data_IF_127346912495
#
_entry.id   IF_127346912495
#
_cell.length_a   1.000
_cell.length_b   1.000
_cell.length_c   1.000
_cell.angle_alpha   90.00
_cell.angle_beta   90.00
_cell.angle_gamma   90.00
#
_symmetry.space_group_name_H-M   'P 1'
#
loop_
_entity.id
_entity.type
_entity.pdbx_description
1 polymer ?
#
# COMPACT_ATOMS: atom_id res chain seq x y z
N UNK A 1 14.20 -7.63 15.93
CA UNK A 1 12.02 -7.43 15.60
C UNK A 1 11.91 -6.19 16.17
N UNK A 2 11.55 -5.03 15.19
CA UNK A 2 10.83 -3.78 15.87
C UNK A 2 9.41 -4.06 15.10
N UNK A 3 8.61 -4.81 15.58
CA UNK A 3 7.24 -5.04 15.09
C UNK A 3 6.77 -3.59 14.99
N UNK A 4 5.93 -3.09 14.28
CA UNK A 4 4.96 -1.93 14.41
C UNK A 4 4.04 -2.36 15.71
N UNK A 5 3.87 -1.95 17.23
CA UNK A 5 3.41 -1.82 17.75
C UNK A 5 1.94 -2.21 18.17
N UNK A 6 1.32 -2.08 17.01
CA UNK A 6 -0.43 -2.50 16.92
C UNK A 6 -1.00 -2.61 15.62
N UNK A 7 -0.17 -3.36 14.49
CA UNK A 7 -0.47 -4.41 13.19
C UNK A 7 0.37 -5.40 13.64
N UNK A 8 -0.55 -6.74 13.26
CA UNK A 8 0.00 -8.39 13.12
C UNK A 8 -0.32 -8.44 11.85
N UNK A 9 1.23 -7.74 10.61
CA UNK A 9 1.11 -8.10 9.22
C UNK A 9 1.03 -9.74 9.24
N UNK A 10 1.24 -10.51 9.82
CA UNK A 10 0.66 -12.09 9.71
C UNK A 10 -0.62 -12.03 8.94
N UNK A 11 -1.35 -11.53 10.25
CA UNK A 11 -2.96 -11.73 10.17
C UNK A 11 -3.50 -10.39 8.74
N UNK A 12 -2.87 -9.87 8.26
CA UNK A 12 -2.59 -9.56 7.24
C UNK A 12 -2.31 -10.03 6.14
N UNK A 13 -1.64 -10.69 5.74
CA UNK A 13 -1.36 -11.49 4.80
C UNK A 13 -1.94 -11.76 3.90
N UNK A 14 -3.43 -12.51 4.28
CA UNK A 14 -4.29 -13.02 3.01
C UNK A 14 -5.17 -11.74 2.27
N UNK A 15 -5.48 -10.36 3.39
CA UNK A 15 -5.79 -9.72 3.01
C UNK A 15 -4.95 -8.31 1.69
N UNK A 16 -3.65 -8.07 1.96
CA UNK A 16 -2.70 -7.92 1.44
C UNK A 16 -2.53 -8.72 0.15
N UNK A 17 -2.49 -10.43 -0.42
CA UNK A 17 -2.71 -10.47 -1.23
C UNK A 17 -3.81 -10.43 -2.39
N UNK A 18 -5.44 -10.62 -1.51
CA UNK A 18 -6.37 -9.99 -2.53
C UNK A 18 -6.17 -8.85 -2.91
N UNK A 19 -5.71 -7.77 -2.06
CA UNK A 19 -5.68 -6.57 -2.65
C UNK A 19 -4.89 -6.51 -3.57
N UNK A 20 -3.53 -7.29 -3.75
CA UNK A 20 -2.59 -7.32 -5.31
C UNK A 20 -3.25 -7.51 -6.02
N UNK A 21 -4.00 -8.99 -6.25
CA UNK A 21 -5.02 -9.24 -7.39
C UNK A 21 -6.08 -8.45 -7.50
N UNK A 22 -6.50 -7.51 -6.95
CA UNK A 22 -7.93 -6.55 -7.27
C UNK A 22 -6.98 -5.57 -8.04
N UNK A 23 -5.96 -4.74 -7.48
CA UNK A 23 -5.39 -3.82 -7.66
C UNK A 23 -4.53 -3.91 -9.09
N UNK A 24 -4.01 -5.18 -10.09
CA UNK A 24 -3.05 -5.68 -10.84
C UNK A 24 -3.01 -4.46 -11.51
N UNK A 25 -4.13 -3.82 -12.24
CA UNK A 25 -4.11 -3.04 -13.48
C UNK A 25 -3.54 -1.87 -13.57
N UNK A 26 -3.80 -1.49 -12.27
CA UNK A 26 -3.10 0.14 -11.42
C UNK A 26 -1.62 -0.30 -11.68
N UNK A 27 -1.34 -1.41 -10.50
CA UNK A 27 0.20 -2.14 -11.19
C UNK A 27 0.93 -2.21 -11.82
N UNK A 28 0.30 -3.16 -13.12
CA UNK A 28 0.72 -2.91 -14.65
C UNK A 28 1.09 -1.39 -15.01
N UNK A 29 0.11 -0.65 -14.96
CA UNK A 29 -0.14 0.83 -15.33
C UNK A 29 0.86 1.35 -15.17
N UNK A 30 1.20 1.15 -13.63
CA UNK A 30 2.59 2.12 -12.89
C UNK A 30 4.22 1.45 -13.45
N UNK A 31 4.08 -0.21 -13.50
CA UNK A 31 5.19 -0.73 -13.81
C UNK A 31 5.50 -0.28 -15.43
N UNK A 32 4.57 -0.42 -16.50
CA UNK A 32 4.80 0.14 -17.75
C UNK A 32 5.39 1.55 -18.01
N UNK A 33 4.68 2.56 -17.17
CA UNK A 33 5.55 3.87 -17.09
C UNK A 33 6.88 3.62 -16.01
N UNK A 34 7.09 3.17 -15.10
CA UNK A 34 8.67 2.85 -14.60
C UNK A 34 9.60 2.23 -15.07
N UNK A 35 9.64 1.07 -15.69
CA UNK A 35 9.83 0.00 -16.10
C UNK A 35 10.96 0.98 -17.54
N UNK A 36 12.14 0.61 -17.80
CA UNK A 36 13.25 0.92 -18.88
C UNK A 36 13.67 -0.30 -19.35
N UNK A 37 13.92 -0.42 -20.38
CA UNK A 37 14.41 -1.73 -21.24
C UNK A 37 15.56 -1.95 -20.84
N UNK A 38 16.58 -1.44 -20.36
CA UNK A 38 18.12 -1.24 -19.82
C UNK A 38 17.76 -2.18 -17.98
N UNK A 39 17.06 -2.23 -17.96
CA UNK A 39 16.81 -2.87 -16.50
C UNK A 39 17.00 -3.62 -16.31
N UNK A 40 17.62 -4.35 -15.04
CA UNK A 40 18.23 -5.88 -14.84
C UNK A 40 18.09 -6.19 -13.20
N UNK A 41 17.87 -5.31 -12.39
CA UNK A 41 17.81 -5.03 -10.66
C UNK A 41 16.74 -4.48 -10.81
N UNK A 42 15.24 -5.18 -10.34
CA UNK A 42 13.95 -4.25 -10.09
C UNK A 42 13.56 -5.05 -8.98
N UNK A 43 13.62 -4.09 -7.66
CA UNK A 43 13.20 -4.30 -6.33
C UNK A 43 11.84 -3.65 -5.65
N UNK A 44 11.07 -4.01 -5.45
CA UNK A 44 9.70 -4.08 -4.32
C UNK A 44 10.22 -4.42 -2.88
N UNK A 45 9.89 -3.04 -2.30
CA UNK A 45 10.29 -3.06 -1.10
C UNK A 45 9.10 -2.77 -0.05
N UNK A 46 8.94 -3.64 0.96
CA UNK A 46 7.45 -3.67 1.67
C UNK A 46 6.37 -4.11 0.54
N UNK A 47 6.87 -5.50 0.02
CA UNK A 47 6.09 -5.89 -1.22
C UNK A 47 4.47 -6.35 -0.90
N UNK A 48 4.28 -6.29 0.66
CA UNK A 48 3.03 -6.83 1.13
C UNK A 48 2.49 -7.79 -0.30
N UNK A 49 1.34 -8.03 -0.61
CA UNK A 49 0.76 -9.01 -1.44
C UNK A 49 1.33 -9.18 -2.67
N UNK A 50 2.69 -8.31 -2.99
CA UNK A 50 3.71 -9.33 -4.25
C UNK A 50 3.01 -8.47 -5.45
N UNK A 51 2.11 -7.40 -5.27
CA UNK A 51 1.06 -7.03 -6.73
C UNK A 51 2.53 -6.13 -7.79
N UNK A 52 2.96 -5.17 -7.39
CA UNK A 52 3.99 -4.87 -8.42
C UNK A 52 5.42 -5.46 -8.43
N UNK A 53 5.63 -6.45 -7.31
CA UNK A 53 7.10 -7.49 -8.12
C UNK A 53 6.29 -8.17 -9.36
N UNK A 54 5.42 -8.58 -9.32
CA UNK A 54 4.18 -9.42 -10.54
C UNK A 54 4.20 -8.58 -11.85
N UNK A 55 4.01 -7.03 -11.82
CA UNK A 55 4.05 -6.40 -12.31
C UNK A 55 5.51 -5.73 -13.32
N UNK A 56 6.48 -5.82 -11.91
CA UNK A 56 7.75 -5.31 -12.88
C UNK A 56 7.73 -6.60 -13.08
N UNK A 57 8.06 -8.33 -13.03
CA UNK A 57 8.23 -9.50 -13.58
C UNK A 57 8.01 -9.69 -15.03
N UNK A 58 6.59 -8.92 -14.95
CA UNK A 58 5.86 -9.15 -16.92
C UNK A 58 6.52 -8.49 -17.34
N UNK A 59 6.53 -6.58 -16.81
CA UNK A 59 6.98 -5.61 -17.69
C UNK A 59 8.64 -5.87 -18.17
N UNK A 60 9.60 -6.12 -17.25
CA UNK A 60 10.67 -6.30 -17.62
C UNK A 60 11.35 -7.93 -17.84
N UNK A 61 11.09 -8.94 -18.95
CA UNK A 61 11.34 -10.17 -18.63
C UNK A 61 12.27 -10.23 -19.00
N UNK A 62 13.37 -9.77 -19.17
CA UNK A 62 14.96 -9.84 -19.12
C UNK A 62 15.63 -9.32 -17.76
N UNK A 63 14.76 -8.33 -16.67
CA UNK A 63 15.40 -8.17 -15.70
C UNK A 63 14.55 -9.34 -14.40
N UNK A 64 15.83 -9.49 -13.39
CA UNK A 64 15.80 -9.66 -12.02
C UNK A 64 14.59 -9.07 -10.98
N UNK A 65 13.66 -9.82 -10.53
CA UNK A 65 12.73 -9.04 -10.00
C UNK A 65 12.95 -9.46 -8.35
N UNK A 66 13.13 -8.64 -7.10
CA UNK A 66 13.27 -9.36 -5.90
C UNK A 66 12.47 -8.41 -4.63
N UNK A 67 11.32 -9.59 -4.60
CA UNK A 67 10.27 -8.79 -3.48
C UNK A 67 10.52 -8.59 -1.90
N UNK A 68 10.94 -7.23 -1.47
CA UNK A 68 11.47 -7.79 -0.18
C UNK A 68 10.22 -7.56 1.21
N UNK A 69 10.14 -7.91 1.89
CA UNK A 69 9.53 -7.62 3.26
C UNK A 69 10.01 -7.92 4.23
N UNK A 70 9.41 -7.50 5.63
CA UNK A 70 9.99 -8.28 6.53
C UNK A 70 8.92 -8.97 7.88
N UNK A 71 8.10 -9.66 7.10
CA UNK A 71 6.88 -10.16 7.47
C UNK A 71 6.79 -11.81 6.93
N UNK A 72 7.39 -12.81 7.06
CA UNK A 72 7.57 -14.04 6.25
C UNK A 72 6.32 -14.82 6.18
N UNK A 73 5.53 -14.42 6.60
CA UNK A 73 3.67 -15.11 6.47
C UNK A 73 3.27 -13.86 5.49
N UNK A 74 3.81 -12.74 4.90
CA UNK A 74 3.44 -11.69 3.84
C UNK A 74 4.06 -12.52 2.83
N UNK A 75 5.85 -12.22 2.62
CA UNK A 75 5.94 -13.21 1.77
C UNK A 75 5.78 -14.46 1.27
N UNK A 76 5.06 -15.78 2.22
CA UNK A 76 4.48 -16.86 1.81
C UNK A 76 3.65 -16.32 0.79
N UNK A 77 2.56 -15.69 1.47
CA UNK A 77 1.39 -15.05 0.70
C UNK A 77 1.75 -14.65 -0.93
N UNK A 78 2.85 -13.85 -0.59
CA UNK A 78 3.27 -12.70 -1.61
C UNK A 78 3.41 -13.74 -3.03
N UNK A 79 4.57 -15.11 -2.47
CA UNK A 79 4.95 -16.20 -3.59
C UNK A 79 4.39 -17.28 -4.08
N UNK A 80 2.63 -16.95 -3.41
CA UNK A 80 1.63 -17.58 -3.59
C UNK A 80 1.27 -16.74 -5.14
N UNK A 81 1.01 -15.67 -5.00
CA UNK A 81 0.76 -14.59 -6.33
C UNK A 81 1.80 -14.95 -6.60
N UNK A 82 2.81 -14.92 -6.48
CA UNK A 82 3.97 -15.69 -7.87
C UNK A 82 3.60 -16.21 -8.92
N UNK A 83 3.19 -17.77 -7.83
CA UNK A 83 2.96 -18.53 -8.50
C UNK A 83 1.85 -18.61 -9.26
N UNK A 84 0.90 -17.94 -8.72
CA UNK A 84 -0.35 -18.10 -9.88
C UNK A 84 -0.36 -17.14 -10.91
N UNK A 85 0.40 -16.41 -10.89
CA UNK A 85 1.13 -15.22 -11.62
C UNK A 85 2.10 -15.77 -13.08
N UNK A 86 2.55 -17.10 -13.02
CA UNK A 86 3.82 -17.48 -13.41
C UNK A 86 4.71 -16.75 -13.70
N UNK A 87 5.00 -15.66 -12.81
CA UNK A 87 6.65 -15.34 -12.77
C UNK A 87 7.70 -15.69 -11.95
N UNK A 88 8.55 -15.14 -12.05
CA UNK A 88 9.22 -15.54 -11.09
C UNK A 88 10.52 -14.42 -10.68
N UNK A 89 9.82 -14.49 -9.37
CA UNK A 89 10.46 -13.21 -8.71
C UNK A 89 11.12 -14.01 -7.18
N UNK A 90 12.51 -13.43 -6.97
CA UNK A 90 12.81 -13.72 -5.70
C UNK A 90 12.32 -13.21 -3.95
N UNK A 91 11.98 -13.81 -3.15
CA UNK A 91 11.78 -13.10 -2.16
C UNK A 91 12.64 -12.73 -1.00
N UNK A 92 13.27 -11.85 -0.35
CA UNK A 92 13.69 -11.90 0.68
C UNK A 92 13.65 -10.99 1.92
N UNK A 93 13.89 -11.79 3.06
CA UNK A 93 13.41 -11.05 4.34
C UNK A 93 14.12 -9.83 4.90
N UNK A 94 13.80 -8.72 4.88
CA UNK A 94 14.26 -7.56 4.96
C UNK A 94 13.53 -6.43 5.58
N UNK A 95 13.76 -5.19 6.43
CA UNK A 95 13.02 -4.71 7.08
C UNK A 95 13.28 -3.04 6.44
N UNK A 96 12.31 -2.77 5.84
CA UNK A 96 12.58 -1.69 4.60
C UNK A 96 12.92 -0.15 5.70
N UNK A 97 13.01 -0.03 6.68
CA UNK A 97 13.44 1.38 7.91
C UNK A 97 14.86 0.42 8.85
N UNK A 98 14.81 -0.57 8.51
CA UNK A 98 16.29 -1.49 9.59
C UNK A 98 17.36 -0.62 8.67
N UNK A 99 18.21 -1.73 8.95
CA UNK A 99 19.66 -1.58 8.82
C UNK A 99 19.80 -1.50 6.69
N UNK A 100 20.12 -0.04 6.37
CA UNK A 100 20.31 -0.09 4.46
C UNK A 100 21.47 -1.03 4.20
N UNK A 101 22.44 -1.55 5.20
CA UNK A 101 23.57 -2.65 4.39
C UNK A 101 22.81 -4.25 4.18
N UNK A 102 21.79 -4.31 5.68
CA UNK A 102 20.90 -5.51 5.55
C UNK A 102 20.41 -5.70 4.20
N UNK A 103 19.40 -4.51 3.90
CA UNK A 103 18.15 -4.65 2.83
C UNK A 103 19.70 -4.61 1.31
N UNK A 104 20.47 -3.55 1.48
CA UNK A 104 21.59 -4.05 0.23
C UNK A 104 22.34 -5.74 0.05
N UNK A 105 22.44 -5.94 0.74
CA UNK A 105 23.10 -7.34 1.29
C UNK A 105 21.20 -7.96 0.31
N UNK A 106 20.67 -8.28 1.09
CA UNK A 106 19.07 -8.88 0.73
C UNK A 106 18.91 -8.55 -0.78
N UNK A 107 18.81 -8.02 -1.23
CA UNK A 107 18.63 -7.50 -2.79
C UNK A 107 19.39 -8.21 -3.79
N UNK A 108 20.76 -8.25 -3.29
CA UNK A 108 21.93 -8.40 -3.75
C UNK A 108 22.66 -7.97 -5.05
N UNK A 109 22.50 -6.82 -4.86
CA UNK A 109 23.47 -6.20 -6.05
C UNK A 109 23.17 -4.15 -6.26
N UNK A 110 23.35 -3.55 -6.82
CA UNK A 110 22.75 -1.98 -7.04
C UNK A 110 21.63 -2.33 -7.70
N UNK A 111 20.38 -1.43 -7.81
CA UNK A 111 19.06 -1.44 -8.33
C UNK A 111 18.61 -0.99 -9.42
N UNK A 112 18.38 -0.77 -10.47
CA UNK A 112 17.78 0.14 -11.34
C UNK A 112 16.66 0.76 -11.23
N UNK A 113 16.22 0.05 -10.80
CA UNK A 113 14.75 0.43 -9.96
C UNK A 113 14.42 -0.15 -8.75
N UNK A 114 14.17 0.71 -7.44
CA UNK A 114 13.19 0.68 -5.78
C UNK A 114 11.95 1.44 -6.16
N UNK A 115 11.23 0.43 -6.13
CA UNK A 115 9.88 0.61 -5.99
C UNK A 115 9.32 0.54 -4.30
N UNK A 116 8.43 1.46 -3.35
CA UNK A 116 8.01 1.54 -2.12
C UNK A 116 6.33 1.73 -2.23
N UNK A 117 5.47 1.19 -1.64
CA UNK A 117 4.33 1.66 -1.65
C UNK A 117 3.04 1.32 -0.69
N UNK A 118 2.93 2.47 0.19
CA UNK A 118 2.49 2.31 1.47
C UNK A 118 3.45 1.79 2.38
N UNK A 119 4.68 2.33 2.39
CA UNK A 119 5.36 1.50 3.27
C UNK A 119 6.27 2.90 3.96
N UNK A 120 7.00 3.56 3.56
CA UNK A 120 7.99 4.18 4.07
C UNK A 120 7.09 5.60 5.15
N UNK A 121 5.61 6.30 5.30
CA UNK A 121 4.72 6.34 6.14
C UNK A 121 4.99 5.69 6.96
N UNK A 122 4.81 4.14 7.70
CA UNK A 122 5.28 3.63 9.07
C UNK A 122 6.60 3.93 9.37
N UNK A 123 7.27 4.09 8.82
CA UNK A 123 8.95 4.03 9.54
C UNK A 123 9.22 5.77 10.40
N UNK A 124 9.64 5.05 11.46
CA UNK A 124 9.73 6.05 12.75
C UNK A 124 10.31 7.65 11.95
N UNK A 125 11.99 7.53 11.38
CA UNK A 125 12.29 8.21 10.60
C UNK A 125 11.82 8.73 9.10
N UNK A 126 11.11 8.91 8.44
CA UNK A 126 10.68 8.61 6.72
C UNK A 126 11.97 9.19 5.80
N UNK A 127 12.46 10.15 6.48
CA UNK A 127 13.82 10.72 5.84
C UNK A 127 14.75 10.05 5.69
N UNK A 128 15.30 9.05 6.84
CA UNK A 128 16.18 8.58 6.74
C UNK A 128 16.11 6.69 6.12
N UNK A 129 14.42 6.68 5.99
CA UNK A 129 14.32 5.58 5.11
C UNK A 129 14.06 5.90 3.77
N UNK A 130 13.68 6.94 3.49
CA UNK A 130 14.30 7.70 1.57
C UNK A 130 15.69 7.78 1.56
N UNK A 131 16.48 8.10 2.55
CA UNK A 131 17.83 7.69 1.87
C UNK A 131 18.20 7.05 2.43
N UNK A 132 18.26 5.57 2.99
CA UNK A 132 18.28 4.28 2.98
C UNK A 132 18.12 3.45 1.53
N UNK A 133 16.85 3.90 0.91
CA UNK A 133 16.65 3.45 -0.35
C UNK A 133 17.25 3.49 -1.53
N UNK A 134 17.35 5.26 -1.33
CA UNK A 134 18.46 5.61 -2.49
C UNK A 134 19.75 5.23 -2.97
N UNK A 135 20.19 4.69 -1.47
CA UNK A 135 21.54 3.87 -1.59
C UNK A 135 21.54 2.66 -1.96
N UNK A 136 20.45 1.87 -2.42
CA UNK A 136 20.52 0.85 -3.13
C UNK A 136 20.12 1.18 -4.56
N UNK A 137 20.17 2.43 -4.84
CA UNK A 137 20.53 2.62 -6.49
C UNK A 137 21.68 2.24 -6.96
N UNK A 138 21.58 1.88 -8.28
CA UNK A 138 22.78 1.67 -9.09
C UNK A 138 23.02 3.30 -10.04
N UNK A 139 23.47 3.56 -10.31
CA UNK A 139 24.24 4.91 -11.40
C UNK A 139 23.38 5.39 -12.04
N UNK A 140 22.50 6.12 -12.12
CA UNK A 140 20.97 6.35 -12.87
C UNK A 140 19.70 5.65 -12.77
N UNK A 141 19.61 4.60 -11.83
CA UNK A 141 18.79 3.99 -11.10
C UNK A 141 17.58 4.93 -10.69
N UNK A 142 16.33 4.60 -10.14
CA UNK A 142 15.43 5.27 -9.97
C UNK A 142 14.48 4.63 -8.48
N UNK A 143 14.22 5.76 -7.62
CA UNK A 143 13.35 5.16 -6.34
C UNK A 143 11.97 5.71 -6.81
N UNK A 144 11.41 5.24 -6.97
CA UNK A 144 9.61 5.48 -6.93
C UNK A 144 9.09 4.96 -5.75
N UNK A 145 8.43 5.84 -4.92
CA UNK A 145 7.29 5.99 -4.29
C UNK A 145 5.85 6.21 -4.30
N UNK A 146 5.06 4.84 -3.89
CA UNK A 146 3.32 5.27 -4.09
C UNK A 146 2.77 5.36 -2.70
N UNK A 147 3.05 6.77 -2.09
CA UNK A 147 2.96 7.39 -1.20
C UNK A 147 1.89 8.69 -1.03
N UNK A 148 0.50 8.40 -0.50
CA UNK A 148 -0.25 9.78 0.15
C UNK A 148 -1.24 9.38 -1.70
N UNK A 149 -1.78 10.62 -2.09
CA UNK A 149 -2.63 10.40 -3.12
C UNK A 149 -4.74 10.63 -2.11
N UNK A 150 -5.52 10.68 -2.60
CA UNK A 150 -6.96 10.89 -1.98
C UNK A 150 -7.19 9.22 -1.06
N UNK A 151 -7.77 9.40 0.11
CA UNK A 151 -8.34 7.83 0.55
C UNK A 151 -9.67 7.50 -0.16
N UNK A 152 -9.41 6.29 -0.41
CA UNK A 152 -10.71 5.54 -1.55
C UNK A 152 -12.17 5.48 -0.68
N UNK A 153 -13.20 5.81 -1.64
CA UNK A 153 -14.49 6.27 -1.18
C UNK A 153 -15.22 5.06 -1.74
N UNK A 154 -16.32 4.50 -1.19
CA UNK A 154 -17.28 3.86 -2.04
C UNK A 154 -18.66 3.78 -1.71
N UNK A 155 -19.09 4.55 -0.98
CA UNK A 155 -20.53 4.94 -0.50
C UNK A 155 -21.01 6.67 -0.32
N UNK A 156 -22.17 6.39 -0.98
CA UNK A 156 -22.66 8.15 -1.03
C UNK A 156 -22.81 8.37 0.73
N UNK A 157 -22.43 10.28 0.57
CA UNK A 157 -22.30 10.73 1.65
C UNK A 157 -23.52 10.53 3.10
N UNK A 158 -24.63 10.20 2.31
CA UNK A 158 -26.14 9.47 3.11
C UNK A 158 -26.42 8.19 2.94
N UNK A 159 -26.99 7.54 3.68
CA UNK A 159 -26.55 5.82 3.35
C UNK A 159 -28.54 5.77 3.55
N UNK A 160 -28.62 6.78 4.36
CA UNK A 160 -30.34 6.25 5.30
C UNK A 160 -30.39 5.60 6.33
N UNK A 161 -28.71 5.32 6.92
CA UNK A 161 -28.48 4.60 8.39
C UNK A 161 -27.58 5.02 8.77
N UNK A 162 -27.67 5.21 9.98
CA UNK A 162 -26.34 6.31 11.03
C UNK A 162 -26.73 7.58 10.45
N UNK A 163 -25.39 8.44 10.97
CA UNK A 163 -25.38 10.00 10.44
C UNK A 163 -24.73 9.98 9.18
N UNK A 164 -25.40 11.06 8.11
CA UNK A 164 -24.65 11.26 7.34
C UNK A 164 -22.97 11.46 7.13
N UNK A 165 -22.21 11.25 6.04
CA UNK A 165 -20.79 11.17 6.30
C UNK A 165 -20.44 10.12 6.94
N UNK A 166 -20.89 8.96 7.23
CA UNK A 166 -20.23 7.56 7.38
C UNK A 166 -18.55 7.15 7.49
N UNK A 167 -18.64 7.05 6.18
CA UNK A 167 -17.40 6.53 5.33
C UNK A 167 -16.40 7.67 6.04
N UNK A 168 -16.75 8.79 6.08
CA UNK A 168 -15.66 10.11 6.26
C UNK A 168 -15.57 10.16 7.60
N UNK A 169 -15.99 9.36 8.67
CA UNK A 169 -15.70 9.32 9.76
C UNK A 169 -14.81 8.17 10.07
N UNK A 170 -14.92 7.14 9.65
CA UNK A 170 -14.19 5.99 9.34
C UNK A 170 -12.44 6.55 9.16
N UNK A 171 -12.53 7.34 7.88
CA UNK A 171 -10.98 7.82 7.82
C UNK A 171 -10.80 8.46 8.66
N UNK A 172 -11.62 9.26 9.54
CA UNK A 172 -11.00 10.26 10.53
C UNK A 172 -10.22 9.33 11.83
N UNK A 173 -11.24 8.05 11.99
CA UNK A 173 -10.66 7.50 12.95
C UNK A 173 -9.52 6.62 12.60
N UNK A 174 -9.28 6.38 11.43
CA UNK A 174 -7.91 5.32 10.84
C UNK A 174 -6.73 6.88 11.46
N UNK A 175 -6.86 8.09 10.52
CA UNK A 175 -6.02 9.04 10.84
C UNK A 175 -5.98 9.25 12.32
N UNK A 176 -6.55 9.20 12.87
CA UNK A 176 -6.02 9.38 14.78
C UNK A 176 -5.62 8.58 15.14
N UNK A 177 -6.04 7.06 14.71
CA UNK A 177 -4.96 6.29 15.13
C UNK A 177 -3.66 5.77 14.77
N UNK A 178 -3.91 6.42 13.16
CA UNK A 178 -2.46 6.51 12.50
C UNK A 178 -1.45 7.67 13.05
N UNK A 179 -2.16 9.04 13.36
CA UNK A 179 -1.06 9.88 14.48
C UNK A 179 -0.63 9.43 15.62
N UNK A 180 -1.84 8.70 16.44
CA UNK A 180 -1.08 7.89 17.93
C UNK A 180 0.03 6.80 17.43
N UNK A 181 -0.31 6.02 16.58
CA UNK A 181 0.77 5.11 16.21
C UNK A 181 2.14 5.62 15.62
N UNK A 182 1.95 6.45 14.93
CA UNK A 182 3.53 7.33 15.05
C UNK A 182 4.05 7.89 16.18
N UNK A 183 3.41 8.72 17.02
CA UNK A 183 3.76 9.19 17.97
C UNK A 183 4.18 8.39 18.86
N UNK A 184 3.89 6.81 19.03
CA UNK A 184 4.75 6.08 19.88
C UNK A 184 5.28 5.20 19.62
N UNK A 185 6.32 5.69 18.30
CA UNK A 185 7.33 4.85 17.90
C UNK A 185 8.52 5.15 18.38
N UNK A 186 9.41 4.69 18.23
CA UNK A 186 10.74 5.33 19.35
C UNK A 186 11.84 5.95 18.27
N UNK A 187 12.34 7.12 18.41
CA UNK A 187 12.90 7.55 17.58
C UNK A 187 11.76 8.59 16.43
N UNK A 188 10.65 8.61 16.79
CA UNK A 188 9.96 9.28 15.62
C UNK A 188 10.19 10.58 14.91
N UNK A 189 10.48 10.63 13.97
CA UNK A 189 10.92 11.97 13.48
C UNK A 189 9.57 12.85 12.60
N UNK A 190 8.87 13.74 12.61
CA UNK A 190 8.23 14.58 11.48
C UNK A 190 9.17 14.66 10.20
N UNK A 191 8.07 14.30 9.41
CA UNK A 191 8.58 14.74 7.92
C UNK A 191 7.49 16.12 7.58
N UNK A 192 7.96 17.23 7.43
CA UNK A 192 7.04 19.08 7.37
C UNK A 192 7.51 18.99 5.95
N UNK A 193 7.48 18.31 5.06
CA UNK A 193 7.84 18.45 3.42
C UNK A 193 6.87 17.42 2.89
N UNK A 194 6.57 17.34 1.56
CA UNK A 194 5.65 16.21 0.86
C UNK A 194 7.00 15.29 0.25
N UNK A 195 6.77 14.40 -0.31
CA UNK A 195 7.69 13.08 -0.90
C UNK A 195 8.37 13.63 -1.87
N UNK A 196 8.24 14.43 -2.85
CA UNK A 196 8.70 15.20 -4.32
C UNK A 196 10.50 15.59 -3.22
N UNK A 197 9.86 16.27 -2.11
CA UNK A 197 11.09 17.27 -1.61
C UNK A 197 11.71 16.18 -1.01
N UNK A 198 11.27 15.12 -0.27
CA UNK A 198 12.13 14.12 0.66
C UNK A 198 12.79 13.14 -0.64
N UNK A 199 12.47 13.29 -1.79
CA UNK A 199 13.36 12.49 -2.69
C UNK A 199 14.87 13.28 -3.44
N UNK A 200 14.67 14.51 -3.55
CA UNK A 200 14.97 15.93 -3.48
C UNK A 200 16.22 15.84 -2.40
N UNK A 201 15.76 15.25 -1.14
CA UNK A 201 16.91 15.71 0.11
C UNK A 201 17.79 14.47 0.00
N UNK A 202 17.38 13.44 -0.49
CA UNK A 202 18.23 12.09 -0.28
C UNK A 202 18.80 11.98 -1.86
N UNK A 203 19.24 13.22 -2.74
CA UNK A 203 19.98 13.93 -3.43
C UNK A 203 19.60 13.33 -4.94
N UNK A 204 18.22 12.85 -4.93
CA UNK A 204 17.70 12.53 -6.16
C UNK A 204 16.95 13.77 -7.29
N UNK A 205 17.36 13.16 -8.55
CA UNK A 205 17.25 14.23 -9.53
C UNK A 205 16.10 13.83 -10.26
N UNK A 206 15.52 15.04 -11.47
CA UNK A 206 14.23 14.56 -12.31
C UNK A 206 12.89 14.74 -11.73
N UNK A 207 12.94 14.78 -10.46
CA UNK A 207 11.84 14.72 -9.62
C UNK A 207 10.57 14.58 -10.00
N UNK A 208 9.73 13.43 -10.39
CA UNK A 208 8.63 13.99 -11.26
C UNK A 208 7.44 13.27 -9.70
N UNK A 209 6.29 13.86 -10.24
CA UNK A 209 5.37 12.84 -9.39
C UNK A 209 3.98 12.97 -10.34
N UNK A 210 3.18 11.72 -10.72
CA UNK A 210 1.65 12.05 -11.25
C UNK A 210 0.52 10.95 -10.18
N UNK A 211 -0.71 11.25 -10.38
CA UNK A 211 -1.42 10.49 -9.51
C UNK A 211 -2.39 9.62 -10.30
N UNK A 212 -2.56 8.81 -10.59
CA UNK A 212 -3.90 8.35 -11.05
C UNK A 212 -4.99 7.90 -10.17
N UNK A 213 -6.12 7.98 -11.12
CA UNK A 213 -7.85 7.59 -10.78
C UNK A 213 -7.92 6.80 -11.20
N UNK A 214 -8.20 5.68 -9.67
CA UNK A 214 -8.90 4.43 -9.91
C UNK A 214 -10.37 4.30 -9.81
N UNK A 215 -11.19 4.27 -10.99
CA UNK A 215 -13.01 4.70 -10.61
C UNK A 215 -13.43 3.45 -11.23
N UNK A 216 -14.49 3.12 -10.56
CA UNK A 216 -15.54 1.88 -10.97
C UNK A 216 -16.68 2.49 -10.55
N UNK A 217 -17.69 3.02 -11.65
CA UNK A 217 -18.96 3.67 -11.37
C UNK A 217 -20.17 2.80 -10.58
N UNK A 218 -20.83 2.93 -10.10
CA UNK A 218 -21.95 2.38 -9.94
C UNK A 218 -23.16 1.93 -11.12
N UNK A 219 -23.72 1.22 -11.58
CA UNK A 219 -23.79 0.07 -10.44
C UNK A 219 -22.39 -1.12 -10.34
N UNK A 220 -22.12 -1.20 -9.30
CA UNK A 220 -21.31 -2.34 -9.03
C UNK A 220 -21.57 -4.13 -9.46
N UNK A 221 -20.83 -4.79 -10.20
CA UNK A 221 -21.40 -6.22 -10.11
C UNK A 221 -21.37 -6.51 -8.55
N UNK A 222 -22.53 -7.69 -8.34
CA UNK A 222 -22.58 -8.39 -7.29
C UNK A 222 -21.52 -8.63 -6.66
N UNK A 223 -20.44 -9.50 -7.20
CA UNK A 223 -18.89 -9.85 -6.59
C UNK A 223 -18.29 -8.56 -6.22
N UNK A 224 -18.31 -7.19 -6.77
CA UNK A 224 -17.83 -5.90 -6.44
C UNK A 224 -17.91 -5.40 -5.31
N UNK A 225 -19.15 -5.57 -5.11
CA UNK A 225 -20.15 -5.24 -3.87
C UNK A 225 -19.30 -6.10 -2.69
N UNK A 226 -19.91 -7.39 -2.59
CA UNK A 226 -18.98 -8.03 -2.01
C UNK A 226 -17.86 -7.84 -1.35
N UNK A 227 -16.63 -7.58 -2.36
CA UNK A 227 -15.10 -7.37 -1.88
C UNK A 227 -15.31 -5.61 -1.64
N UNK A 228 -16.17 -4.95 -1.84
CA UNK A 228 -16.19 -3.65 -0.90
C UNK A 228 -16.49 -4.05 0.43
N UNK A 229 -17.57 -4.68 0.41
CA UNK A 229 -18.27 -5.11 1.93
C UNK A 229 -17.33 -6.01 3.01
N UNK A 230 -16.70 -6.48 2.24
CA UNK A 230 -15.62 -7.06 2.78
C UNK A 230 -14.40 -6.53 3.50
N UNK A 231 -13.48 -5.43 2.59
CA UNK A 231 -12.78 -4.17 2.83
C UNK A 231 -13.61 -3.09 3.90
N UNK A 232 -14.58 -3.15 4.08
CA UNK A 232 -14.84 -2.13 4.91
C UNK A 232 -15.54 -2.99 6.00
N UNK A 233 -16.09 -4.16 6.03
CA UNK A 233 -16.24 -4.96 7.08
C UNK A 233 -14.61 -5.14 7.99
N UNK A 234 -13.37 -5.64 7.09
CA UNK A 234 -12.34 -5.63 7.21
C UNK A 234 -11.72 -4.04 8.38
N UNK A 235 -11.97 -3.39 7.78
CA UNK A 235 -11.80 -1.87 8.03
C UNK A 235 -12.44 -1.50 9.67
N UNK A 236 -13.40 -1.55 9.46
CA UNK A 236 -14.24 -1.48 10.53
C UNK A 236 -14.19 -2.47 12.27
N UNK A 237 -14.12 -3.29 11.44
CA UNK A 237 -13.51 -4.59 13.00
C UNK A 237 -11.74 -3.88 13.38
N UNK A 238 -11.10 -4.06 12.45
CA UNK A 238 -9.83 -3.80 12.61
C UNK A 238 -10.18 -2.23 13.69
N UNK A 239 -10.66 -1.31 13.52
CA UNK A 239 -10.46 -0.36 14.43
C UNK A 239 -11.68 -0.39 15.54
N UNK A 240 -12.91 -1.32 15.47
CA UNK A 240 -13.50 -2.11 16.74
C UNK A 240 -12.53 -2.17 17.36
N UNK A 241 -11.78 -3.27 17.73
CA UNK A 241 -10.81 -3.97 18.29
C UNK A 241 -10.02 -2.96 19.03
N UNK A 242 -9.83 -1.33 18.27
CA UNK A 242 -8.95 -0.87 19.02
C UNK A 242 -9.62 0.63 19.78
N UNK A 243 -10.94 0.56 19.63
CA UNK A 243 -11.74 1.12 20.13
C UNK A 243 -11.97 3.10 19.80
N UNK A 244 -11.37 2.72 18.45
CA UNK A 244 -11.71 3.97 17.63
C UNK A 244 -13.05 4.51 17.05
N UNK A 245 -13.98 3.95 17.16
CA UNK A 245 -15.30 3.75 16.58
C UNK A 245 -16.28 4.61 17.59
N UNK A 246 -16.77 5.55 17.48
CA UNK A 246 -18.19 6.02 18.45
C UNK A 246 -19.23 5.49 18.49
N UNK A 247 -19.70 4.93 19.55
CA UNK A 247 -20.58 3.40 19.21
C UNK A 247 -21.71 3.94 18.45
N UNK A 248 -22.00 5.04 18.06
CA UNK A 248 -23.33 5.36 17.27
C UNK A 248 -23.00 5.09 15.82
N UNK A 249 -21.78 5.27 15.45
CA UNK A 249 -20.88 5.02 13.95
C UNK A 249 -21.05 3.57 14.09
N UNK A 250 -20.27 2.31 14.70
CA UNK A 250 -20.13 1.46 15.33
C UNK A 250 -21.23 0.43 14.92
N UNK A 251 -22.62 1.10 15.51
CA UNK A 251 -24.19 0.49 15.15
C UNK A 251 -24.40 0.50 13.86
N UNK A 252 -24.20 1.44 13.45
CA UNK A 252 -24.17 1.77 11.75
C UNK A 252 -23.90 0.69 10.75
N UNK A 253 -22.42 0.83 11.28
CA UNK A 253 -21.69 0.12 10.39
C UNK A 253 -22.25 -1.61 10.73
N UNK A 254 -22.39 -1.92 11.83
CA UNK A 254 -22.98 -3.17 12.36
C UNK A 254 -23.86 -3.77 11.69
N UNK A 255 -25.14 -2.69 11.00
CA UNK A 255 -26.41 -2.89 10.29
C UNK A 255 -26.27 -3.11 8.84
N UNK A 256 -25.14 -2.00 8.29
CA UNK A 256 -24.76 -1.90 6.92
C UNK A 256 -23.84 -3.15 6.59
N UNK A 257 -23.03 -3.83 7.42
CA UNK A 257 -21.84 -4.88 6.86
C UNK A 257 -22.52 -6.52 6.83
N UNK A 258 -23.90 -6.22 7.84
CA UNK A 258 -24.70 -7.36 8.24
C UNK A 258 -25.10 -8.31 6.60
N UNK A 259 -25.31 -9.42 6.03
CA UNK A 259 -25.68 -9.73 5.33
C UNK A 259 -27.03 -10.34 5.48
N UNK A 260 -27.73 -10.36 6.54
CA UNK A 260 -28.80 -10.48 6.93
C UNK A 260 -30.04 -9.24 7.00
N UNK A 261 -29.83 -8.39 7.23
CA UNK A 261 -30.03 -7.20 6.91
C UNK A 261 -30.20 -5.94 6.11
N UNK A 262 -31.29 -5.35 5.90
CA UNK A 262 -32.24 -5.19 4.49
C UNK A 262 -30.92 -3.73 4.35
N UNK A 263 -30.47 -3.06 5.31
CA UNK A 263 -29.49 -1.97 4.85
C UNK A 263 -28.36 -2.65 4.56
N UNK A 264 -28.15 -3.59 4.56
CA UNK A 264 -26.58 -4.22 4.06
C UNK A 264 -26.16 -3.33 2.46
N UNK A 265 -24.88 -3.10 2.77
CA UNK A 265 -24.58 -2.44 1.33
C UNK A 265 -24.29 -3.55 0.00
N UNK A 266 -24.72 -4.45 0.56
CA UNK A 266 -24.18 -5.59 -1.20
C UNK A 266 -25.43 -5.14 -1.75
N UNK A 267 -26.95 -5.09 -1.22
CA UNK A 267 -27.84 -4.81 -1.94
C UNK A 267 -28.37 -3.36 -2.63
N UNK A 268 -26.81 -2.53 -2.35
CA UNK A 268 -27.21 -1.27 -2.62
C UNK A 268 -26.33 -1.27 -4.19
N UNK A 269 -27.62 -0.71 -5.42
CA UNK A 269 -26.82 -0.47 -6.31
C UNK A 269 -26.19 0.54 -6.77
N UNK A 270 -25.81 1.76 -5.71
CA UNK A 270 -25.30 2.99 -5.78
C UNK A 270 -23.25 3.07 -4.94
N UNK A 271 -23.38 1.69 -4.54
CA UNK A 271 -21.71 1.29 -4.25
C UNK A 271 -20.25 1.94 -5.59
N UNK A 272 -19.64 2.03 -5.34
CA UNK A 272 -18.33 2.93 -6.09
C UNK A 272 -17.30 2.26 -5.69
N UNK A 273 -16.01 2.43 -6.43
CA UNK A 273 -15.02 2.63 -5.98
C UNK A 273 -14.58 3.83 -6.48
N UNK A 274 -13.99 4.94 -5.53
CA UNK A 274 -13.14 6.14 -6.42
C UNK A 274 -11.97 6.32 -5.37
N UNK A 275 -10.55 6.20 -6.05
CA UNK A 275 -8.95 6.04 -5.74
C UNK A 275 -8.70 7.03 -6.22
N UNK A 276 -7.74 7.82 -5.31
CA UNK A 276 -6.76 8.34 -6.38
C UNK A 276 -4.70 8.21 -5.42
N UNK A 277 -4.03 7.53 -6.44
CA UNK A 277 -2.73 7.13 -6.24
C UNK A 277 -1.94 8.40 -6.33
N UNK A 278 -0.93 8.36 -5.76
CA UNK A 278 0.21 9.18 -6.53
C UNK A 278 1.57 8.71 -6.24
N UNK A 279 2.32 8.73 -7.45
CA UNK A 279 3.16 7.84 -7.58
C UNK A 279 4.74 9.55 -7.83
N UNK A 280 5.63 9.49 -6.87
CA UNK A 280 7.05 10.07 -6.86
C UNK A 280 8.11 9.41 -7.24
N UNK A 281 8.94 10.04 -8.28
CA UNK A 281 9.95 9.49 -8.81
C UNK A 281 11.19 10.25 -8.88
N UNK A 282 12.57 9.81 -8.55
CA UNK A 282 13.76 10.27 -8.45
C UNK A 282 14.44 9.61 -9.05
N UNK A 283 15.22 9.77 -9.94
CA UNK A 283 16.52 9.85 -10.63
C UNK A 283 17.90 9.84 -9.84
N UNK A 284 18.60 8.74 -9.87
CA UNK A 284 20.07 8.49 -8.90
C UNK A 284 20.82 9.77 -10.30
N UNK A 285 21.66 10.63 -9.50
CA UNK A 285 22.21 11.38 -10.57
C UNK A 285 23.66 10.41 -11.56
#
# INVERSE_FOLDING_TARGET
MTGQPDVDWAEQAAYLADAARTDAEWYRSVASRLVRPTDRLLVDVGCGGGGMAVALALTAPAGRVVAVDDEPAVLEAAAEVFTEAGVDVRTAAADAAGDPQALAHAIGGPADLVWASAVVHHAPDQQATVDGLTGLLAPRGRLALAEGGLPRRHLPWDLGTGRPGLESRLEQAQDRWFAAMRDSLPGAMRLPYGWPNALRRAGLVDVTTWTSLIERPAPLSPAERGRVAGRLAHRVEWLRERTMLPTEDDEAWSRLLDPDRPEWIGHRDDVFVLDARSVHVGDAP
#
